data_IF_649529333970
#
_entry.id   IF_649529333970
#
_cell.length_a   1.000
_cell.length_b   1.000
_cell.length_c   1.000
_cell.angle_alpha   90.00
_cell.angle_beta   90.00
_cell.angle_gamma   90.00
#
_symmetry.space_group_name_H-M   'P 1'
#
loop_
_entity.id
_entity.type
_entity.pdbx_description
1 polymer ?
#
# COMPACT_ATOMS: atom_id res chain seq x y z
N UNK A 1 2.07 -7.71 0.53
CA UNK A 1 2.56 -6.67 0.37
C UNK A 1 4.09 -6.56 0.34
N UNK A 2 5.27 -6.32 0.08
CA UNK A 2 6.94 -5.90 0.73
C UNK A 2 6.21 -4.96 1.19
N UNK A 3 6.87 -4.06 2.40
CA UNK A 3 7.23 -3.37 3.02
C UNK A 3 8.75 -2.68 3.02
N UNK A 4 8.60 -1.30 3.02
CA UNK A 4 10.21 -0.78 3.39
C UNK A 4 9.80 0.38 3.70
N UNK A 5 10.91 1.05 4.59
CA UNK A 5 10.63 1.88 6.20
C UNK A 5 11.70 2.99 5.21
N UNK A 6 10.93 3.91 5.31
CA UNK A 6 11.34 5.42 5.60
C UNK A 6 11.69 6.06 6.55
N UNK A 7 12.79 6.49 7.31
CA UNK A 7 13.38 7.34 8.43
C UNK A 7 13.37 8.41 8.92
N UNK A 8 12.09 9.29 9.19
CA UNK A 8 12.27 10.51 8.99
C UNK A 8 12.91 11.54 9.96
N UNK A 9 13.32 12.45 9.48
CA UNK A 9 14.03 13.67 10.28
C UNK A 9 13.01 14.42 10.74
N UNK A 10 12.62 14.58 12.16
CA UNK A 10 12.06 15.53 12.29
C UNK A 10 12.70 17.56 12.66
N UNK A 11 12.18 17.89 10.69
CA UNK A 11 13.13 19.25 10.97
C UNK A 11 13.16 20.53 12.41
N UNK A 12 11.65 20.31 12.74
CA UNK A 12 11.01 21.64 13.87
C UNK A 12 11.91 21.03 15.69
N UNK A 13 12.29 20.14 15.82
CA UNK A 13 12.31 19.46 17.08
C UNK A 13 14.33 18.73 17.33
N UNK A 14 14.48 18.32 16.21
CA UNK A 14 15.88 17.83 15.99
C UNK A 14 17.40 18.47 15.83
N UNK A 15 18.35 18.53 16.50
CA UNK A 15 19.80 18.88 16.22
C UNK A 15 20.30 17.86 14.62
N UNK A 16 21.42 18.73 14.18
CA UNK A 16 22.26 17.89 13.26
C UNK A 16 22.58 16.32 13.86
N UNK A 17 23.26 15.95 15.22
CA UNK A 17 23.44 14.85 15.76
C UNK A 17 22.60 14.06 15.94
N UNK A 18 20.99 14.68 16.22
CA UNK A 18 20.29 13.50 16.33
C UNK A 18 19.74 12.99 15.05
N UNK A 19 19.37 14.07 13.98
CA UNK A 19 19.53 13.75 12.72
C UNK A 19 20.51 12.26 12.10
N UNK A 20 21.83 12.92 12.61
CA UNK A 20 22.66 11.72 12.68
C UNK A 20 22.20 10.15 13.01
N UNK A 21 21.60 10.63 14.54
CA UNK A 21 21.12 9.50 15.14
C UNK A 21 19.64 8.41 14.30
N UNK A 22 19.29 9.29 13.35
CA UNK A 22 18.84 8.67 12.19
C UNK A 22 18.63 7.97 11.30
N UNK A 23 20.05 8.36 10.57
CA UNK A 23 20.68 8.62 9.28
C UNK A 23 21.66 7.21 9.67
N UNK A 24 22.06 7.12 10.67
CA UNK A 24 23.13 5.71 11.22
C UNK A 24 22.36 4.34 10.73
N UNK A 25 21.12 4.57 11.69
CA UNK A 25 20.20 3.38 11.80
C UNK A 25 19.95 2.63 10.11
N UNK A 26 19.38 4.02 9.74
CA UNK A 26 19.12 3.92 8.39
C UNK A 26 19.98 2.98 7.88
N UNK A 27 21.23 3.49 7.36
CA UNK A 27 22.05 3.01 6.89
C UNK A 27 22.76 1.57 7.31
N UNK A 28 22.38 1.16 8.74
CA UNK A 28 22.98 -0.39 9.37
C UNK A 28 22.06 -0.79 9.13
N UNK A 29 20.28 -0.98 8.69
CA UNK A 29 19.53 -1.57 8.41
C UNK A 29 18.95 -1.53 7.31
N UNK A 30 19.58 -1.02 5.94
CA UNK A 30 18.97 -1.69 4.48
C UNK A 30 18.29 -2.98 4.12
N UNK A 31 19.48 -3.83 4.83
CA UNK A 31 19.19 -5.22 5.02
C UNK A 31 17.83 -5.87 5.51
N UNK A 32 17.01 -4.71 6.05
CA UNK A 32 15.87 -5.09 7.09
C UNK A 32 14.82 -4.20 6.65
N UNK A 33 14.94 -3.77 5.24
CA UNK A 33 13.87 -2.70 4.66
C UNK A 33 14.19 -1.66 4.68
N UNK A 34 15.06 -1.11 5.23
CA UNK A 34 15.33 0.35 5.35
C UNK A 34 15.27 0.95 3.96
N UNK A 35 14.82 2.06 3.07
CA UNK A 35 15.26 1.90 1.79
C UNK A 35 15.56 3.34 1.34
N UNK A 36 15.31 4.39 2.56
CA UNK A 36 15.49 5.84 2.74
C UNK A 36 15.01 6.71 3.79
N UNK A 37 15.18 8.08 3.25
CA UNK A 37 15.10 9.01 4.31
C UNK A 37 14.45 10.37 4.32
N UNK A 38 13.68 10.92 5.18
CA UNK A 38 12.56 12.19 5.01
C UNK A 38 13.04 12.75 5.73
N UNK A 39 12.63 14.37 5.07
CA UNK A 39 12.57 15.43 6.33
C UNK A 39 11.53 15.80 6.30
N UNK A 40 10.62 15.59 7.86
CA UNK A 40 9.33 15.76 8.15
C UNK A 40 9.20 17.36 8.84
N UNK A 41 8.14 17.69 9.60
CA UNK A 41 7.55 18.12 10.83
C UNK A 41 7.48 19.27 10.83
N UNK A 42 7.15 20.26 11.52
CA UNK A 42 6.72 21.68 11.06
C UNK A 42 7.70 22.55 10.06
N UNK A 43 6.94 23.26 8.72
CA UNK A 43 7.88 23.04 7.63
C UNK A 43 7.85 24.89 8.00
N UNK A 44 7.45 25.54 9.06
CA UNK A 44 7.86 27.21 9.32
C UNK A 44 9.23 26.89 10.13
N UNK A 45 9.54 25.85 10.47
CA UNK A 45 10.18 25.63 12.17
C UNK A 45 11.46 24.81 11.44
N UNK A 46 12.71 24.99 12.41
CA UNK A 46 14.46 24.64 11.75
C UNK A 46 15.07 25.07 11.04
N UNK A 47 16.08 25.26 11.36
CA UNK A 47 17.01 25.60 9.96
C UNK A 47 17.48 24.44 9.36
N UNK A 48 17.15 23.85 8.31
CA UNK A 48 17.30 23.45 7.71
C UNK A 48 18.61 22.54 6.85
N UNK A 49 19.13 23.57 6.89
CA UNK A 49 20.28 23.76 6.71
C UNK A 49 21.76 23.28 7.42
N UNK A 50 21.43 22.86 8.96
CA UNK A 50 22.03 21.60 9.39
C UNK A 50 21.93 20.38 8.97
N UNK A 51 21.10 19.84 8.52
CA UNK A 51 20.94 18.42 8.06
C UNK A 51 21.40 18.10 6.58
N UNK A 52 22.82 19.30 5.84
CA UNK A 52 23.10 18.80 4.82
C UNK A 52 24.06 17.72 4.82
N UNK A 53 25.04 17.23 6.18
CA UNK A 53 25.88 16.50 5.77
C UNK A 53 25.22 15.24 5.92
N UNK A 54 24.42 15.34 6.91
CA UNK A 54 23.37 14.07 7.38
C UNK A 54 22.56 13.28 5.94
N UNK A 55 21.86 14.20 4.97
CA UNK A 55 21.47 14.05 4.07
C UNK A 55 22.74 13.23 2.58
N UNK A 56 23.72 14.01 2.93
CA UNK A 56 25.19 13.81 2.04
C UNK A 56 25.45 12.52 2.76
N UNK A 57 25.31 11.98 3.63
CA UNK A 57 26.17 10.82 4.11
C UNK A 57 24.72 9.81 4.12
N UNK A 58 23.84 9.99 3.67
CA UNK A 58 22.37 9.10 3.50
C UNK A 58 22.67 8.72 2.42
N UNK A 59 22.36 10.05 1.12
CA UNK A 59 22.97 9.77 -0.26
C UNK A 59 24.58 9.03 -0.80
N UNK A 60 25.19 9.16 0.19
CA UNK A 60 26.94 8.61 -0.27
C UNK A 60 26.29 6.79 0.25
N UNK A 61 25.95 6.65 1.04
CA UNK A 61 25.11 4.93 1.42
C UNK A 61 24.72 4.84 0.53
N UNK A 62 24.09 5.13 -0.34
CA UNK A 62 22.82 4.63 -1.53
C UNK A 62 21.51 4.27 -0.81
N UNK A 63 20.94 4.96 0.23
CA UNK A 63 19.63 5.67 0.67
C UNK A 63 18.72 6.44 -0.35
N UNK A 64 17.55 6.65 -1.13
CA UNK A 64 16.62 7.08 -1.22
C UNK A 64 16.36 8.28 -0.51
N UNK A 65 16.45 9.03 -0.77
CA UNK A 65 15.97 10.86 -0.64
C UNK A 65 14.60 11.29 -1.08
N UNK A 66 13.84 11.25 0.15
CA UNK A 66 12.50 11.98 -0.24
C UNK A 66 12.69 13.35 0.89
N UNK A 67 11.85 14.50 0.40
CA UNK A 67 11.47 15.54 1.14
C UNK A 67 9.90 16.41 1.52
N UNK A 68 9.83 16.54 2.68
CA UNK A 68 8.62 17.53 2.59
C UNK A 68 8.57 19.02 1.70
N UNK A 69 8.07 19.37 0.84
CA UNK A 69 8.74 20.76 0.02
C UNK A 69 7.57 21.74 -0.19
N UNK A 70 7.94 22.23 0.11
CA UNK A 70 6.88 24.04 -0.23
C UNK A 70 5.20 23.50 -0.05
N UNK A 71 5.22 23.26 1.99
CA UNK A 71 3.81 22.13 2.07
C UNK A 71 2.57 24.17 2.78
N UNK A 72 3.26 24.64 2.95
CA UNK A 72 2.93 26.08 3.12
C UNK A 72 3.98 27.10 2.30
N UNK A 73 3.03 28.72 2.26
CA UNK A 73 3.82 29.33 1.98
C UNK A 73 4.55 30.47 2.78
N UNK A 74 5.08 29.82 3.61
CA UNK A 74 5.94 30.29 4.53
C UNK A 74 7.53 29.82 4.26
N UNK A 75 6.82 28.45 4.26
CA UNK A 75 8.14 27.17 3.70
C UNK A 75 8.71 27.55 2.12
N UNK A 76 8.09 28.24 1.71
CA UNK A 76 7.83 28.69 -0.06
C UNK A 76 9.15 29.39 -0.50
N UNK A 77 10.25 29.82 0.36
CA UNK A 77 11.12 31.18 0.34
C UNK A 77 12.11 30.14 -0.49
N UNK A 78 12.55 31.00 -1.54
CA UNK A 78 13.71 30.47 -2.51
C UNK A 78 14.62 29.84 -2.09
N UNK A 79 15.56 30.64 -0.92
CA UNK A 79 16.75 30.08 -0.25
C UNK A 79 16.48 29.01 0.31
N UNK A 80 15.38 28.57 1.20
CA UNK A 80 14.95 27.39 1.84
C UNK A 80 14.92 26.45 0.86
N UNK A 81 13.93 25.92 0.05
CA UNK A 81 13.48 25.52 -1.44
C UNK A 81 15.11 25.11 -2.36
N UNK A 82 15.90 25.78 -2.13
CA UNK A 82 17.64 25.97 -3.06
C UNK A 82 18.17 24.97 -2.24
N UNK A 83 17.95 25.16 -0.84
CA UNK A 83 18.55 24.51 0.04
C UNK A 83 18.45 22.89 0.33
N UNK A 84 17.16 22.75 0.42
CA UNK A 84 16.71 21.49 0.07
C UNK A 84 16.94 20.50 -1.12
N UNK A 85 16.92 21.41 -2.29
CA UNK A 85 17.81 20.95 -3.56
C UNK A 85 18.92 20.61 -3.46
N UNK A 86 19.74 21.00 -2.87
CA UNK A 86 20.88 21.27 -2.51
C UNK A 86 21.11 19.73 -2.15
N UNK A 87 20.23 18.88 -1.47
CA UNK A 87 20.60 16.96 -0.72
C UNK A 87 20.39 16.78 -1.73
N UNK A 88 20.46 16.85 -3.19
CA UNK A 88 19.88 15.84 -4.38
C UNK A 88 19.02 14.96 -3.85
N UNK A 89 17.59 15.60 -3.65
CA UNK A 89 16.19 14.22 -3.11
C UNK A 89 16.08 13.64 -4.78
N UNK A 90 15.91 12.62 -4.26
CA UNK A 90 15.37 11.71 -5.10
C UNK A 90 13.35 12.01 -5.33
N UNK A 91 12.75 12.30 -4.59
CA UNK A 91 11.31 12.48 -4.28
C UNK A 91 11.23 13.62 -3.78
N UNK A 92 9.74 14.38 -4.21
CA UNK A 92 9.43 15.62 -3.02
C UNK A 92 8.18 15.25 -2.66
N UNK A 93 8.02 15.52 -1.66
CA UNK A 93 6.64 15.78 -0.96
C UNK A 93 5.70 16.62 -1.20
N UNK A 94 4.18 17.01 -1.24
CA UNK A 94 3.32 17.84 -1.36
C UNK A 94 3.64 18.70 -2.81
N UNK A 95 4.46 19.51 -2.54
CA UNK A 95 5.24 20.53 -4.03
C UNK A 95 3.98 21.07 -3.94
N UNK A 96 3.77 22.43 -2.89
CA UNK A 96 2.26 23.42 -3.16
C UNK A 96 2.32 24.32 -3.38
N UNK A 97 3.42 25.35 -2.66
CA UNK A 97 3.42 26.54 -2.77
C UNK A 97 5.05 27.00 -3.32
N UNK A 98 5.35 25.98 -4.75
CA UNK A 98 6.91 25.94 -5.52
C UNK A 98 6.46 27.31 -6.36
N UNK A 99 7.27 28.09 -5.93
CA UNK A 99 7.70 29.13 -7.18
C UNK A 99 8.27 28.73 -8.36
N UNK A 100 7.84 29.75 -9.39
CA UNK A 100 7.96 29.43 -10.67
C UNK A 100 9.37 28.62 -11.30
N UNK A 101 10.61 29.49 -11.08
CA UNK A 101 11.63 29.36 -11.16
C UNK A 101 11.85 28.02 -10.08
N UNK A 102 11.76 27.45 -8.78
CA UNK A 102 11.71 26.53 -8.72
C UNK A 102 11.51 25.30 -9.11
N UNK A 103 9.65 25.34 -9.88
CA UNK A 103 9.06 24.12 -10.52
C UNK A 103 10.00 23.96 -11.55
N UNK A 104 10.94 24.83 -12.38
CA UNK A 104 11.43 24.68 -13.87
C UNK A 104 12.46 23.78 -13.48
N UNK A 105 13.09 23.97 -12.07
CA UNK A 105 14.63 22.74 -11.56
C UNK A 105 13.56 21.27 -11.22
N UNK A 106 12.75 21.68 -10.76
CA UNK A 106 11.97 20.37 -10.38
C UNK A 106 11.63 19.12 -11.69
N UNK A 107 10.65 20.38 -12.48
CA UNK A 107 11.07 19.78 -14.13
C UNK A 107 11.99 18.73 -15.09
N UNK A 108 13.66 20.12 -14.76
CA UNK A 108 14.81 19.73 -15.30
C UNK A 108 14.84 18.31 -14.77
N UNK A 109 15.00 18.01 -13.38
CA UNK A 109 16.16 17.29 -12.68
C UNK A 109 15.01 16.39 -12.76
N UNK A 110 13.97 15.89 -13.30
CA UNK A 110 12.57 15.17 -13.25
C UNK A 110 12.27 14.49 -11.50
N UNK A 111 11.88 14.87 -10.66
CA UNK A 111 11.63 14.66 -9.14
C UNK A 111 10.49 13.99 -9.43
N UNK A 112 10.34 12.57 -8.91
CA UNK A 112 9.33 12.15 -8.32
C UNK A 112 8.52 12.86 -7.08
N UNK A 113 7.24 12.76 -7.76
CA UNK A 113 6.16 13.89 -6.83
C UNK A 113 5.18 12.89 -6.25
N UNK A 114 5.26 12.99 -4.60
CA UNK A 114 4.34 12.49 -3.76
C UNK A 114 3.18 13.55 -3.43
N UNK A 115 1.85 13.34 -3.83
CA UNK A 115 0.57 14.46 -4.34
C UNK A 115 -0.71 14.18 -3.51
N UNK A 116 -0.78 14.75 -2.27
CA UNK A 116 -1.56 14.33 -1.61
C UNK A 116 -3.36 15.05 -0.93
N UNK A 117 -4.01 14.52 -2.44
CA UNK A 117 -5.27 15.40 -2.82
C UNK A 117 -6.32 15.73 -1.33
N UNK A 118 -6.63 15.02 -0.65
CA UNK A 118 -7.64 14.55 0.01
C UNK A 118 -6.83 15.18 1.34
N UNK A 119 -5.58 14.99 2.02
CA UNK A 119 -4.86 15.89 2.71
C UNK A 119 -5.02 17.19 2.60
N UNK A 120 -4.40 17.96 1.49
CA UNK A 120 -3.93 19.18 1.43
C UNK A 120 -5.40 20.17 0.87
N UNK A 121 -6.58 19.93 0.21
CA UNK A 121 -7.94 20.20 1.07
C UNK A 121 -8.49 20.43 2.39
N UNK A 122 -8.41 19.09 2.71
CA UNK A 122 -9.28 19.04 4.13
C UNK A 122 -8.36 19.48 5.47
N UNK A 123 -6.73 20.00 4.89
CA UNK A 123 -6.12 20.64 6.11
C UNK A 123 -6.08 22.11 5.58
N UNK A 124 -6.63 22.59 4.14
CA UNK A 124 -6.62 23.89 4.23
C UNK A 124 -5.22 24.49 3.67
N UNK A 125 -4.22 22.86 3.31
CA UNK A 125 -2.91 23.74 2.80
C UNK A 125 -3.33 24.36 1.13
N UNK A 126 -3.85 24.11 0.64
CA UNK A 126 -4.55 24.91 -0.67
C UNK A 126 -5.54 26.12 -0.08
N UNK A 127 -5.96 27.09 -1.40
CA UNK A 127 -7.37 27.87 -1.60
C UNK A 127 -8.39 27.18 -2.22
N UNK A 128 -9.13 26.80 -1.57
CA UNK A 128 -10.33 25.91 -2.74
C UNK A 128 -10.65 25.43 -2.48
N UNK A 129 -11.35 24.00 -3.94
CA UNK A 129 -11.49 22.24 -3.63
C UNK A 129 -10.37 21.36 -4.45
N UNK A 130 -11.12 20.41 -4.75
CA UNK A 130 -10.35 19.29 -5.24
C UNK A 130 -9.53 19.57 -6.90
N UNK A 131 -10.44 20.82 -7.11
CA UNK A 131 -10.15 21.15 -8.77
C UNK A 131 -9.20 22.70 -8.96
N UNK A 132 -8.85 22.92 -7.52
CA UNK A 132 -8.04 23.87 -7.24
C UNK A 132 -6.44 23.40 -6.73
N UNK A 133 -6.32 22.02 -6.68
CA UNK A 133 -4.97 21.42 -6.27
C UNK A 133 -3.93 21.31 -7.23
N UNK A 134 -2.91 21.74 -6.61
CA UNK A 134 -1.62 21.72 -7.78
C UNK A 134 -0.98 20.90 -8.57
N UNK A 135 -1.85 18.94 -8.24
CA UNK A 135 -2.32 17.98 -9.16
C UNK A 135 -2.34 19.16 -10.71
N UNK A 136 -2.89 19.53 -10.62
CA UNK A 136 -3.72 19.99 -12.05
C UNK A 136 -2.49 20.78 -13.04
N UNK A 137 -1.88 21.49 -12.34
CA UNK A 137 -0.65 22.12 -13.08
C UNK A 137 0.69 20.98 -13.10
N UNK A 138 0.69 20.09 -11.97
CA UNK A 138 2.24 19.16 -12.41
C UNK A 138 2.32 17.60 -13.05
N UNK A 139 0.62 17.22 -13.48
CA UNK A 139 0.16 16.35 -14.34
C UNK A 139 0.66 16.50 -15.66
N UNK A 140 1.01 18.12 -16.49
CA UNK A 140 1.13 18.45 -17.48
C UNK A 140 2.78 18.23 -17.45
N UNK A 141 3.56 18.40 -16.41
CA UNK A 141 5.14 18.54 -16.51
C UNK A 141 5.06 16.78 -16.38
N UNK A 142 6.74 16.89 -16.91
CA UNK A 142 7.39 15.59 -17.09
C UNK A 142 7.30 14.64 -15.77
N UNK A 143 7.52 15.28 -14.65
CA UNK A 143 7.54 14.52 -13.37
C UNK A 143 6.76 13.57 -13.00
N UNK A 144 7.69 12.13 -13.18
CA UNK A 144 6.39 10.98 -12.14
C UNK A 144 5.60 11.65 -10.63
N UNK A 145 4.42 11.43 -10.91
CA UNK A 145 3.29 11.49 -10.09
C UNK A 145 3.14 10.52 -9.27
N UNK A 146 3.30 10.22 -8.14
CA UNK A 146 2.70 9.38 -6.85
C UNK A 146 1.21 9.98 -6.14
N UNK A 147 0.06 9.61 -6.60
CA UNK A 147 -0.52 9.93 -5.26
C UNK A 147 -0.32 9.18 -3.79
N UNK A 148 -0.52 9.84 -3.10
CA UNK A 148 -0.04 9.36 -1.50
C UNK A 148 -1.20 9.99 -0.65
N UNK A 149 -1.58 8.73 0.18
CA UNK A 149 -2.58 9.13 1.38
C UNK A 149 -2.00 10.06 2.34
N UNK A 150 -0.76 10.60 2.61
CA UNK A 150 -0.43 11.10 3.50
C UNK A 150 -0.26 10.36 4.74
N UNK A 151 -1.52 11.02 5.96
CA UNK A 151 -2.26 10.32 7.49
C UNK A 151 -3.47 9.60 6.72
N UNK A 152 -3.86 8.01 6.44
CA UNK A 152 -4.86 8.11 6.09
C UNK A 152 -5.70 7.51 7.26
N UNK A 153 -5.38 7.48 8.53
CA UNK A 153 -5.83 7.59 10.38
C UNK A 153 -6.31 8.52 10.02
N UNK A 154 -5.96 9.77 9.62
CA UNK A 154 -6.64 11.10 10.15
C UNK A 154 -7.62 11.61 8.94
N UNK A 155 -7.26 11.34 7.37
CA UNK A 155 -7.84 11.81 6.67
C UNK A 155 -9.00 11.04 6.36
N UNK A 156 -8.79 9.57 6.81
CA UNK A 156 -9.66 8.61 6.34
C UNK A 156 -10.04 8.60 4.76
N UNK A 157 -8.74 8.38 4.10
CA UNK A 157 -8.74 8.52 2.81
C UNK A 157 -7.91 7.46 2.33
N UNK A 158 -8.16 6.10 1.39
CA UNK A 158 -7.11 5.06 1.23
C UNK A 158 -7.47 5.65 0.14
N UNK A 159 -5.63 4.80 -0.55
CA UNK A 159 -4.89 5.23 -1.68
C UNK A 159 -5.96 4.67 -3.22
N UNK A 160 -7.02 4.22 -2.95
CA UNK A 160 -8.02 4.11 -4.01
C UNK A 160 -8.69 5.38 -4.28
N UNK A 161 -9.18 6.04 -3.38
CA UNK A 161 -10.02 7.50 -3.48
C UNK A 161 -8.94 8.85 -3.58
N UNK A 162 -7.78 8.94 -3.08
CA UNK A 162 -6.81 9.57 -4.05
C UNK A 162 -7.11 9.54 -5.60
N UNK A 163 -7.17 8.27 -6.05
CA UNK A 163 -6.65 8.22 -7.43
C UNK A 163 -8.19 8.39 -8.18
N UNK A 164 -9.23 8.06 -7.62
CA UNK A 164 -10.80 8.67 -7.83
C UNK A 164 -10.55 9.88 -7.52
N UNK A 165 -10.57 10.54 -6.75
CA UNK A 165 -10.43 12.35 -6.66
C UNK A 165 -9.83 12.91 -7.99
N UNK A 166 -8.72 12.49 -8.27
CA UNK A 166 -7.77 12.63 -8.88
C UNK A 166 -8.52 12.30 -10.70
N UNK A 167 -9.11 10.79 -10.97
CA UNK A 167 -9.59 10.74 -11.53
C UNK A 167 -10.92 11.57 -12.30
N UNK A 168 -12.06 11.88 -11.01
CA UNK A 168 -13.62 12.68 -11.04
C UNK A 168 -13.32 14.13 -11.47
N UNK A 169 -12.06 14.81 -10.89
CA UNK A 169 -11.84 16.34 -10.54
C UNK A 169 -10.44 16.69 -11.71
N UNK A 170 -10.26 16.41 -12.13
CA UNK A 170 -9.48 16.72 -13.29
C UNK A 170 -9.66 15.97 -14.75
N UNK A 171 -10.62 14.92 -14.37
CA UNK A 171 -11.00 14.43 -15.64
C UNK A 171 -10.37 13.44 -16.71
N UNK A 172 -9.51 12.80 -15.45
CA UNK A 172 -8.47 11.44 -16.02
C UNK A 172 -9.32 9.97 -16.53
N UNK A 173 -8.81 9.75 -17.50
CA UNK A 173 -8.99 8.45 -18.07
C UNK A 173 -8.21 6.85 -16.88
N UNK A 174 -9.29 6.13 -17.31
CA UNK A 174 -8.64 4.80 -16.99
C UNK A 174 -7.11 4.81 -17.49
N UNK A 175 -7.05 4.98 -18.88
CA UNK A 175 -5.40 5.10 -19.68
C UNK A 175 -4.34 6.20 -18.71
N UNK A 176 -4.50 7.20 -18.60
CA UNK A 176 -4.32 7.98 -17.98
C UNK A 176 -3.73 7.67 -16.30
N UNK A 177 -4.50 7.19 -15.58
CA UNK A 177 -3.99 6.69 -14.28
C UNK A 177 -2.94 5.79 -14.17
N UNK A 178 -2.84 4.58 -15.42
CA UNK A 178 -2.19 3.52 -15.54
C UNK A 178 -0.82 4.11 -15.63
N UNK A 179 -0.59 5.00 -17.19
CA UNK A 179 0.32 5.60 -17.25
C UNK A 179 0.98 6.49 -15.95
N UNK A 180 0.33 6.66 -15.15
CA UNK A 180 0.79 7.57 -13.79
C UNK A 180 1.46 6.49 -13.16
N UNK A 181 0.42 5.77 -12.63
CA UNK A 181 1.09 4.85 -12.01
C UNK A 181 2.37 4.11 -12.56
N UNK A 182 2.63 3.86 -13.52
CA UNK A 182 3.63 3.13 -14.51
C UNK A 182 5.06 3.79 -14.20
N UNK A 183 4.97 5.49 -14.50
CA UNK A 183 5.92 6.37 -14.39
C UNK A 183 6.43 6.41 -13.40
N UNK A 184 5.32 6.41 -12.28
CA UNK A 184 5.80 6.48 -10.70
C UNK A 184 6.77 5.21 -9.97
N UNK A 185 6.74 4.00 -10.64
CA UNK A 185 6.85 3.21 -10.07
C UNK A 185 8.76 2.97 -10.39
N UNK A 186 9.21 3.99 -11.28
CA UNK A 186 10.79 4.38 -11.48
C UNK A 186 11.41 5.06 -10.48
N UNK A 187 10.08 5.91 -9.51
CA UNK A 187 10.32 6.29 -8.22
C UNK A 187 10.67 5.55 -6.88
N UNK A 188 10.38 4.83 -7.16
CA UNK A 188 10.26 3.72 -5.84
C UNK A 188 11.63 3.44 -5.52
N UNK A 189 12.09 3.28 -3.85
CA UNK A 189 13.63 3.19 -3.27
C UNK A 189 13.98 1.79 -3.47
N UNK A 190 12.94 0.89 -3.37
CA UNK A 190 13.21 -0.48 -3.66
C UNK A 190 13.86 -1.24 -4.22
N UNK A 191 13.91 -2.03 -4.94
CA UNK A 191 14.86 -2.78 -5.78
C UNK A 191 14.38 -3.56 -6.21
N UNK A 192 13.84 -3.67 -7.58
CA UNK A 192 12.15 -4.43 -8.41
C UNK A 192 12.57 -5.98 -8.09
N UNK A 193 13.66 -6.00 -8.23
CA UNK A 193 13.94 -7.82 -8.30
C UNK A 193 13.76 -8.46 -7.29
N UNK A 194 13.33 -7.48 -6.12
CA UNK A 194 12.92 -8.29 -4.60
C UNK A 194 11.39 -8.30 -4.45
N UNK A 195 10.79 -7.99 -5.65
CA UNK A 195 9.44 -7.45 -5.53
C UNK A 195 8.67 -9.11 -5.63
N UNK A 196 8.95 -10.06 -5.24
CA UNK A 196 7.52 -11.04 -5.05
C UNK A 196 7.01 -10.91 -3.42
N UNK A 197 5.84 -10.69 -3.39
CA UNK A 197 5.19 -10.84 -2.08
C UNK A 197 5.23 -12.80 -1.88
N UNK A 198 6.53 -12.94 -0.71
CA UNK A 198 6.40 -14.32 0.06
C UNK A 198 6.47 -14.41 1.26
N UNK A 199 5.23 -15.12 1.79
CA UNK A 199 5.31 -15.61 3.39
C UNK A 199 6.09 -16.41 3.82
N UNK A 200 7.14 -15.27 4.60
CA UNK A 200 7.97 -15.80 5.27
C UNK A 200 7.70 -16.68 6.25
N UNK A 201 8.86 -18.00 5.92
CA UNK A 201 7.72 -19.82 6.75
C UNK A 201 8.97 -19.46 7.88
N UNK A 202 9.81 -18.82 7.82
CA UNK A 202 10.44 -18.84 9.26
C UNK A 202 9.20 -18.06 10.21
N UNK A 203 8.85 -17.40 10.24
CA UNK A 203 7.63 -16.46 11.29
C UNK A 203 6.85 -17.52 11.22
N UNK A 204 6.06 -17.84 10.18
CA UNK A 204 5.24 -18.95 10.81
C UNK A 204 5.28 -20.04 11.61
N UNK A 205 6.87 -20.45 11.05
CA UNK A 205 7.23 -21.61 12.18
C UNK A 205 6.92 -21.59 13.95
N UNK A 206 7.70 -20.54 14.03
CA UNK A 206 7.15 -19.42 15.34
C UNK A 206 5.99 -19.74 15.73
N UNK A 207 5.05 -19.29 14.86
CA UNK A 207 3.51 -18.88 15.19
C UNK A 207 2.82 -20.67 15.24
N UNK A 208 3.56 -21.25 14.18
CA UNK A 208 2.42 -22.51 14.68
C UNK A 208 3.19 -23.25 16.01
N UNK A 209 4.55 -22.92 16.53
CA UNK A 209 4.61 -23.44 17.79
C UNK A 209 3.56 -23.06 18.79
N UNK A 210 3.61 -21.69 18.86
CA UNK A 210 2.23 -20.69 19.48
C UNK A 210 1.12 -21.40 19.59
N UNK A 211 0.45 -21.49 18.44
CA UNK A 211 -0.58 -21.84 17.98
C UNK A 211 -1.29 -23.30 18.88
N UNK A 212 0.66 -24.25 18.15
CA UNK A 212 0.34 -25.85 18.91
C UNK A 212 0.46 -26.01 21.05
N UNK A 213 0.99 -24.48 21.33
CA UNK A 213 1.09 -24.77 22.65
C UNK A 213 -0.74 -24.38 23.22
N UNK A 214 -1.01 -23.45 22.67
CA UNK A 214 -2.75 -22.79 22.73
C UNK A 214 -3.60 -23.95 22.95
N UNK A 215 -3.62 -24.63 21.60
CA UNK A 215 -4.63 -26.09 21.31
C UNK A 215 -4.18 -26.87 22.55
N UNK A 216 -3.01 -27.26 23.21
CA UNK A 216 -2.77 -28.26 23.72
C UNK A 216 -3.03 -28.01 24.75
N UNK A 217 -3.11 -26.47 25.31
CA UNK A 217 -3.93 -26.26 27.11
C UNK A 217 -5.32 -25.88 27.03
N UNK A 218 -6.13 -26.04 26.26
CA UNK A 218 -7.29 -26.09 25.86
C UNK A 218 -8.06 -26.94 26.81
N UNK A 219 -9.18 -27.23 27.82
CA UNK A 219 -9.62 -27.99 28.32
C UNK A 219 -11.18 -28.90 28.04
N UNK A 220 -11.30 -27.70 26.98
CA UNK A 220 -13.04 -28.36 26.24
C UNK A 220 -12.20 -27.93 24.90
N UNK A 221 -13.82 -28.66 24.33
CA UNK A 221 -13.62 -28.48 22.68
C UNK A 221 -14.76 -27.64 22.17
N UNK A 222 -15.14 -26.51 22.94
CA UNK A 222 -15.15 -25.20 22.51
C UNK A 222 -14.32 -23.70 22.85
N UNK A 223 -13.36 -24.42 23.93
CA UNK A 223 -11.87 -23.50 24.00
C UNK A 223 -11.58 -23.42 22.99
N UNK A 224 -11.27 -25.33 22.47
CA UNK A 224 -10.04 -25.01 21.51
C UNK A 224 -10.79 -24.86 20.33
N UNK A 225 -12.04 -24.65 19.86
CA UNK A 225 -12.15 -24.19 18.32
C UNK A 225 -12.64 -22.57 18.69
N UNK A 226 -12.57 -22.10 20.06
CA UNK A 226 -12.63 -20.85 19.94
C UNK A 226 -10.83 -20.33 19.45
N UNK A 227 -9.92 -21.07 20.24
CA UNK A 227 -8.36 -21.02 19.95
C UNK A 227 -7.99 -21.02 18.58
N UNK A 228 -8.16 -21.97 18.09
CA UNK A 228 -8.55 -22.59 16.58
C UNK A 228 -9.13 -21.06 15.26
N UNK A 229 -10.52 -20.70 15.97
CA UNK A 229 -11.04 -19.72 14.86
C UNK A 229 -10.03 -17.99 15.20
N UNK A 230 -9.42 -17.91 16.64
CA UNK A 230 -8.77 -17.06 16.63
C UNK A 230 -7.70 -16.68 16.22
N UNK A 231 -6.92 -17.99 16.40
CA UNK A 231 -5.17 -17.65 15.81
C UNK A 231 -5.33 -18.12 13.97
N UNK A 232 -5.56 -19.34 13.82
CA UNK A 232 -5.94 -20.14 12.31
C UNK A 232 -7.00 -18.89 11.83
N UNK A 233 -8.04 -19.07 11.74
CA UNK A 233 -9.44 -18.78 11.24
C UNK A 233 -9.34 -17.17 11.40
N UNK A 234 -8.67 -16.49 12.10
CA UNK A 234 -8.47 -14.87 12.10
C UNK A 234 -6.79 -14.17 12.23
N UNK A 235 -6.01 -14.81 12.50
CA UNK A 235 -4.66 -14.14 12.75
C UNK A 235 -3.80 -14.62 11.45
N UNK A 236 -3.74 -15.69 11.15
CA UNK A 236 -2.96 -16.23 9.89
C UNK A 236 -4.15 -15.64 8.44
N UNK A 237 -5.32 -15.73 8.94
CA UNK A 237 -5.87 -15.21 7.50
C UNK A 237 -5.68 -13.70 7.61
N UNK A 238 -5.56 -12.98 8.11
CA UNK A 238 -5.93 -11.50 8.41
C UNK A 238 -4.39 -10.83 7.75
N UNK A 239 -3.19 -11.74 8.48
CA UNK A 239 -1.73 -10.99 8.69
C UNK A 239 -1.36 -11.54 6.63
N UNK A 240 -1.49 -12.85 6.51
CA UNK A 240 -0.89 -13.12 5.13
C UNK A 240 -1.75 -13.67 4.26
N UNK A 241 -3.25 -14.33 4.84
CA UNK A 241 -4.12 -15.19 3.57
C UNK A 241 -5.47 -14.08 3.48
N UNK A 242 -4.96 -12.93 3.12
CA UNK A 242 -6.15 -11.57 2.49
C UNK A 242 -5.67 -11.89 1.44
N UNK A 243 -6.67 -11.84 0.31
CA UNK A 243 -6.28 -12.21 -1.15
C UNK A 243 -6.57 -11.00 -1.30
N UNK A 244 -5.17 -10.45 -2.44
CA UNK A 244 -5.20 -9.48 -2.83
C UNK A 244 -4.64 -9.49 -4.62
N UNK A 245 -5.49 -8.85 -5.50
CA UNK A 245 -5.80 -9.00 -7.00
C UNK A 245 -4.61 -8.94 -7.34
N UNK A 246 -3.76 -7.30 -6.83
CA UNK A 246 -2.95 -7.30 -7.55
C UNK A 246 -1.71 -8.18 -7.60
N UNK A 247 -1.27 -9.08 -6.76
CA UNK A 247 -0.47 -10.44 -6.27
C UNK A 247 -0.66 -11.24 -7.71
N UNK A 248 -2.07 -11.31 -8.13
CA UNK A 248 -2.31 -12.26 -9.07
C UNK A 248 -2.90 -13.91 -8.29
N UNK A 249 -3.03 -14.82 -8.71
CA UNK A 249 -3.26 -16.12 -8.60
C UNK A 249 -2.55 -16.77 -7.50
N UNK A 250 -1.10 -16.53 -8.13
CA UNK A 250 0.29 -16.70 -7.56
C UNK A 250 0.43 -16.36 -6.08
N UNK A 251 -0.51 -15.09 -5.39
CA UNK A 251 -0.40 -15.29 -3.83
C UNK A 251 -1.53 -15.99 -3.12
N UNK A 252 -2.89 -16.32 -4.13
CA UNK A 252 -3.35 -17.14 -3.15
C UNK A 252 -3.19 -18.90 -3.23
N UNK A 253 -2.68 -18.91 -4.51
CA UNK A 253 -1.91 -20.38 -3.91
C UNK A 253 -0.58 -20.38 -3.04
N UNK A 254 -0.35 -19.28 -2.85
CA UNK A 254 1.28 -19.19 -1.69
C UNK A 254 0.14 -19.48 -0.45
N UNK A 255 -0.55 -18.48 -0.10
CA UNK A 255 -1.87 -18.83 1.20
C UNK A 255 -2.63 -20.19 1.44
N UNK A 256 -2.79 -20.37 0.37
CA UNK A 256 -3.34 -21.72 0.37
C UNK A 256 -2.30 -22.75 0.79
N UNK A 257 -1.35 -22.89 0.33
CA UNK A 257 0.04 -23.84 0.54
C UNK A 257 0.25 -23.67 1.86
N UNK A 258 0.54 -22.09 2.42
CA UNK A 258 1.08 -22.44 3.52
C UNK A 258 -0.14 -22.60 4.94
N UNK A 259 -1.37 -22.03 4.54
CA UNK A 259 -2.22 -22.52 5.45
C UNK A 259 -2.33 -24.32 5.81
N UNK A 260 -2.52 -25.49 4.09
CA UNK A 260 -1.98 -26.27 4.17
C UNK A 260 -1.24 -26.83 4.41
N UNK A 261 0.15 -26.61 5.07
CA UNK A 261 1.29 -26.56 5.32
C UNK A 261 1.00 -26.50 7.35
N UNK A 262 0.51 -25.55 7.64
CA UNK A 262 0.24 -25.23 9.34
C UNK A 262 -0.70 -26.19 9.48
N UNK A 263 -1.76 -26.57 9.21
CA UNK A 263 -2.85 -27.77 9.32
C UNK A 263 -1.92 -29.31 9.44
N UNK A 264 -0.69 -29.18 7.94
CA UNK A 264 -0.08 -30.78 8.66
C UNK A 264 0.67 -30.79 9.15
N UNK A 265 1.66 -29.92 9.70
CA UNK A 265 2.45 -29.76 10.83
C UNK A 265 1.79 -29.89 12.26
N UNK A 266 0.57 -29.28 12.90
CA UNK A 266 -0.15 -29.41 13.49
C UNK A 266 -0.67 -31.03 14.22
N UNK A 267 -1.23 -31.56 12.93
CA UNK A 267 -2.06 -33.01 12.68
C UNK A 267 -1.40 -34.12 12.47
N UNK A 268 -0.16 -34.01 11.48
CA UNK A 268 0.95 -34.79 10.94
C UNK A 268 1.91 -35.24 12.04
N UNK A 269 1.55 -34.70 13.11
CA UNK A 269 3.41 -34.78 13.79
C UNK A 269 3.46 -36.30 14.73
N UNK A 270 2.75 -37.19 13.83
CA UNK A 270 2.59 -38.44 14.71
C UNK A 270 2.43 -39.76 13.12
N UNK A 271 3.09 -39.94 12.56
CA UNK A 271 3.41 -41.10 11.70
C UNK A 271 4.67 -41.28 11.33
N UNK A 272 5.88 -41.98 11.89
CA UNK A 272 6.96 -42.35 11.39
C UNK A 272 6.61 -43.81 10.69
N UNK A 273 5.63 -44.07 10.55
CA UNK A 273 5.37 -45.48 10.19
C UNK A 273 3.65 -45.32 9.77
N UNK A 274 3.40 -45.09 8.60
CA UNK A 274 1.86 -44.96 7.71
C UNK A 274 2.15 -45.27 6.23
N UNK A 275 1.57 -46.15 5.76
CA UNK A 275 1.41 -46.90 3.97
C UNK A 275 0.69 -45.41 3.33
N UNK A 276 0.78 -45.43 2.10
CA UNK A 276 0.39 -44.22 1.57
C UNK A 276 -1.10 -43.95 0.82
N UNK A 277 -1.79 -44.35 2.30
CA UNK A 277 -3.40 -44.51 1.69
C UNK A 277 -4.21 -43.65 2.94
N UNK A 278 -3.93 -43.37 3.42
CA UNK A 278 -4.51 -42.55 4.91
C UNK A 278 -4.48 -41.10 4.52
N UNK A 279 -5.86 -40.64 4.64
CA UNK A 279 -6.56 -39.09 4.25
C UNK A 279 -5.67 -38.29 5.62
N UNK A 280 -5.46 -37.32 4.87
CA UNK A 280 -4.80 -36.42 5.10
C UNK A 280 -5.58 -35.56 6.54
N UNK A 281 -5.15 -36.30 7.71
CA UNK A 281 -5.99 -35.56 8.91
C UNK A 281 -6.45 -34.42 9.15
N UNK A 282 -7.35 -33.62 8.68
CA UNK A 282 -7.90 -32.43 8.98
C UNK A 282 -8.37 -32.02 10.51
N UNK A 283 -8.36 -30.40 10.62
CA UNK A 283 -9.26 -30.43 11.88
C UNK A 283 -10.44 -30.74 12.46
N UNK A 284 -11.33 -31.45 11.30
CA UNK A 284 -12.43 -31.74 11.20
C UNK A 284 -12.28 -33.68 12.31
N UNK A 285 -11.38 -34.09 11.33
CA UNK A 285 -11.00 -35.31 12.17
C UNK A 285 -10.43 -35.47 13.41
N UNK A 286 -9.99 -34.63 13.71
CA UNK A 286 -9.14 -34.18 14.79
C UNK A 286 -10.16 -34.24 15.97
N UNK A 287 -11.32 -33.39 15.20
CA UNK A 287 -12.12 -32.75 16.68
C UNK A 287 -13.30 -33.79 16.84
N UNK A 288 -13.47 -34.58 15.34
CA UNK A 288 -14.05 -35.77 15.31
C UNK A 288 -13.34 -36.88 16.60
N UNK A 289 -12.26 -37.30 16.78
CA UNK A 289 -11.70 -37.98 17.26
C UNK A 289 -11.40 -37.42 18.73
N UNK A 290 -11.28 -36.18 19.13
CA UNK A 290 -11.63 -36.03 20.55
C UNK A 290 -13.22 -35.78 20.85
N UNK A 291 -13.70 -35.54 20.75
CA UNK A 291 -15.22 -36.02 20.33
C UNK A 291 -15.66 -37.52 20.69
N UNK A 292 -14.79 -38.31 19.80
CA UNK A 292 -15.53 -39.81 20.05
C UNK A 292 -14.51 -40.08 21.38
N UNK A 293 -13.75 -39.77 21.62
CA UNK A 293 -12.70 -39.97 22.88
C UNK A 293 -13.71 -40.10 23.96
N UNK A 294 -14.13 -38.33 24.30
CA UNK A 294 -14.48 -37.88 25.17
C UNK A 294 -16.00 -38.31 25.62
N UNK A 295 -16.74 -38.25 24.50
CA UNK A 295 -18.13 -38.38 24.78
C UNK A 295 -19.25 -39.56 24.05
N UNK A 296 -18.07 -40.44 23.37
CA UNK A 296 -18.63 -41.92 22.70
C UNK A 296 -19.26 -41.30 21.62
N UNK A 297 -19.48 -40.17 20.89
CA UNK A 297 -20.17 -40.05 19.60
C UNK A 297 -19.15 -40.39 18.20
N UNK A 298 -19.38 -41.22 17.60
CA UNK A 298 -18.85 -41.40 16.12
C UNK A 298 -19.32 -41.30 14.67
N UNK A 299 -20.46 -40.30 14.95
CA UNK A 299 -21.12 -39.76 13.37
C UNK A 299 -21.36 -38.63 13.22
N UNK A 300 -20.24 -37.48 13.46
CA UNK A 300 -20.46 -36.56 13.56
C UNK A 300 -20.39 -36.28 11.86
N UNK A 301 -21.42 -35.12 11.40
CA UNK A 301 -21.00 -34.47 9.44
C UNK A 301 -20.26 -33.59 9.82
N UNK A 302 -18.99 -33.25 8.84
CA UNK A 302 -18.39 -32.43 8.94
C UNK A 302 -19.42 -30.57 9.04
N UNK A 303 -20.42 -30.84 8.52
CA UNK A 303 -21.46 -29.71 8.54
C UNK A 303 -21.70 -29.12 9.99
N UNK A 304 -21.65 -30.38 11.23
CA UNK A 304 -21.57 -30.08 12.11
C UNK A 304 -20.46 -28.78 13.15
N UNK A 305 -19.40 -29.46 12.20
CA UNK A 305 -18.24 -28.34 12.70
C UNK A 305 -18.39 -26.39 12.51
N UNK A 306 -18.91 -26.67 11.04
CA UNK A 306 -18.20 -25.27 10.56
C UNK A 306 -20.10 -24.52 10.72
N UNK A 307 -20.82 -25.23 10.85
CA UNK A 307 -22.44 -24.58 11.20
C UNK A 307 -22.47 -23.72 12.88
N UNK A 308 -22.99 -22.48 12.53
CA UNK A 308 -23.25 -21.56 12.94
C UNK A 308 -23.92 -21.86 15.03
N UNK A 309 -22.99 -21.83 15.84
CA UNK A 309 -22.97 -21.95 17.18
C UNK A 309 -24.65 -22.00 17.59
N UNK A 310 -25.53 -20.85 17.12
CA UNK A 310 -26.66 -20.38 17.39
C UNK A 310 -27.35 -21.27 16.87
N UNK A 311 -27.22 -22.11 15.67
CA UNK A 311 -27.73 -23.12 15.33
C UNK A 311 -27.38 -24.94 15.55
N UNK A 312 -26.66 -24.64 16.33
CA UNK A 312 -26.27 -25.80 17.06
C UNK A 312 -25.37 -26.33 16.31
N UNK A 313 -24.09 -25.86 15.33
CA UNK A 313 -23.12 -26.46 15.59
C UNK A 313 -21.81 -25.78 16.17
N UNK A 314 -20.26 -25.84 15.86
CA UNK A 314 -19.81 -25.52 16.59
C UNK A 314 -18.77 -23.90 15.92
N UNK A 315 -19.31 -23.63 14.75
CA UNK A 315 -19.10 -22.07 14.18
C UNK A 315 -17.43 -22.29 13.78
N UNK A 316 -16.45 -23.42 13.55
CA UNK A 316 -15.44 -23.50 13.49
C UNK A 316 -15.06 -22.46 11.57
N UNK A 317 -14.39 -21.98 12.09
CA UNK A 317 -13.74 -21.22 10.76
C UNK A 317 -13.25 -21.93 9.54
N UNK A 318 -13.27 -21.91 8.57
CA UNK A 318 -12.50 -22.35 7.46
C UNK A 318 -11.89 -21.02 6.51
N UNK A 319 -10.34 -21.03 6.51
CA UNK A 319 -9.57 -19.58 6.08
C UNK A 319 -9.85 -19.77 4.53
N UNK A 320 -9.77 -21.59 4.33
CA UNK A 320 -9.88 -21.59 2.64
C UNK A 320 -11.08 -21.49 1.43
N UNK A 321 -12.63 -21.45 2.09
CA UNK A 321 -13.39 -21.16 0.98
C UNK A 321 -13.23 -19.68 0.43
N UNK A 322 -12.84 -18.57 1.30
CA UNK A 322 -13.11 -17.33 0.72
C UNK A 322 -10.94 -17.39 -0.09
N UNK A 323 -10.32 -18.66 -0.18
CA UNK A 323 -9.56 -17.86 -0.97
C UNK A 323 -9.44 -18.90 -2.25
N UNK A 324 -10.35 -20.08 -2.10
CA UNK A 324 -10.50 -20.88 -3.23
C UNK A 324 -11.86 -20.26 -4.01
N UNK A 325 -12.77 -19.20 -3.69
CA UNK A 325 -13.95 -18.44 -4.28
C UNK A 325 -13.14 -17.83 -4.74
N UNK A 326 -12.09 -16.60 -4.26
CA UNK A 326 -11.33 -15.69 -5.03
C UNK A 326 -10.41 -16.38 -6.40
N UNK A 327 -9.85 -17.69 -6.11
CA UNK A 327 -8.90 -17.89 -6.56
C UNK A 327 -9.82 -17.87 -8.37
N UNK A 328 -10.92 -18.91 -8.30
CA UNK A 328 -11.64 -19.39 -9.33
C UNK A 328 -11.82 -17.63 -9.79
N UNK A 329 -12.02 -16.85 -9.65
CA UNK A 329 -12.49 -15.53 -10.05
C UNK A 329 -11.26 -14.68 -10.82
N UNK A 330 -10.09 -15.06 -10.58
CA UNK A 330 -9.10 -14.47 -11.19
C UNK A 330 -8.85 -15.24 -12.47
N UNK A 331 -9.18 -14.66 -13.65
CA UNK A 331 -9.34 -15.53 -14.78
C UNK A 331 -7.91 -14.89 -15.70
N UNK A 332 -7.13 -13.18 -15.37
CA UNK A 332 -6.58 -13.14 -15.88
C UNK A 332 -5.06 -12.47 -14.39
N UNK A 333 -4.08 -12.52 -15.04
CA UNK A 333 -3.33 -12.02 -13.92
C UNK A 333 -2.62 -10.47 -14.44
N UNK A 334 -2.23 -9.86 -13.46
CA UNK A 334 -2.23 -8.75 -13.62
C UNK A 334 -1.28 -8.21 -14.29
N UNK A 335 0.00 -8.94 -14.49
CA UNK A 335 0.93 -8.42 -15.48
C UNK A 335 0.59 -9.10 -16.86
N UNK A 336 -0.64 -9.79 -17.05
CA UNK A 336 -1.20 -9.98 -18.46
C UNK A 336 -1.97 -8.81 -19.00
N UNK A 337 -2.58 -8.43 -17.68
CA UNK A 337 -3.63 -7.01 -17.71
C UNK A 337 -2.62 -5.60 -18.36
N UNK A 338 -1.63 -5.89 -17.45
CA UNK A 338 -0.60 -5.14 -17.74
C UNK A 338 -0.10 -4.62 -19.39
N UNK A 339 0.33 -6.11 -19.56
CA UNK A 339 0.89 -6.03 -20.85
C UNK A 339 -0.35 -5.94 -22.16
N UNK A 340 -1.21 -6.40 -21.68
CA UNK A 340 -2.44 -6.00 -23.16
C UNK A 340 -2.92 -4.43 -22.70
N UNK A 341 -2.39 -3.62 -22.03
CA UNK A 341 -2.99 -2.28 -21.87
C UNK A 341 -1.71 -1.51 -22.87
N UNK A 342 0.30 -1.88 -22.00
CA UNK A 342 0.93 -1.80 -22.94
C UNK A 342 0.99 -1.90 -24.73
N UNK A 343 0.73 -2.89 -24.90
CA UNK A 343 0.17 -3.36 -26.18
C UNK A 343 -0.84 -2.28 -26.81
N UNK A 344 -1.70 -2.50 -26.42
CA UNK A 344 -2.77 -1.33 -26.83
C UNK A 344 -2.54 -0.03 -26.76
N UNK A 345 -1.53 0.62 -25.97
CA UNK A 345 -0.79 1.80 -26.08
C UNK A 345 -0.29 2.05 -26.82
N UNK A 346 0.86 1.23 -27.35
CA UNK A 346 1.67 1.20 -28.20
C UNK A 346 1.03 1.64 -29.56
N UNK A 347 0.19 0.88 -29.79
CA UNK A 347 -0.64 0.39 -30.64
C UNK A 347 -1.80 2.16 -31.42
N UNK A 348 -2.08 2.63 -30.01
CA UNK A 348 -3.00 4.04 -30.21
C UNK A 348 -1.77 4.73 -30.68
N UNK A 349 -0.48 4.57 -29.84
CA UNK A 349 0.24 5.76 -30.20
C UNK A 349 0.84 5.26 -31.59
N UNK A 350 1.24 4.52 -32.04
CA UNK A 350 1.46 4.50 -33.56
C UNK A 350 0.76 4.73 -34.67
N UNK A 351 -0.63 4.43 -34.54
CA UNK A 351 -1.83 5.28 -35.21
C UNK A 351 -1.87 6.39 -35.03
N UNK A 352 -1.49 7.07 -34.14
CA UNK A 352 -1.63 8.51 -33.78
C UNK A 352 -0.42 9.29 -34.33
N UNK A 353 0.72 8.68 -34.27
CA UNK A 353 2.28 9.00 -34.86
C UNK A 353 2.02 8.58 -36.31
N UNK A 354 1.70 8.16 -37.31
CA UNK A 354 1.39 7.87 -38.55
C UNK A 354 0.50 9.09 -38.80
N UNK A 355 -0.70 9.59 -38.34
CA UNK A 355 -1.90 10.63 -38.47
C UNK A 355 -1.22 11.79 -38.41
N UNK A 356 -0.26 12.10 -37.59
CA UNK A 356 0.46 12.92 -37.47
C UNK A 356 1.73 13.46 -39.08
N UNK A 357 2.21 12.09 -39.21
CA UNK A 357 3.37 12.17 -40.16
C UNK A 357 2.44 12.93 -41.80
N UNK A 358 0.89 12.08 -41.81
CA UNK A 358 0.38 12.23 -42.95
C UNK A 358 -0.16 13.16 -43.06
N UNK A 359 -1.15 13.88 -41.64
CA UNK A 359 -1.77 15.44 -41.52
C UNK A 359 -1.79 16.45 -41.47
N UNK A 360 -0.42 16.26 -40.75
CA UNK A 360 0.41 17.31 -39.37
C UNK A 360 -0.64 17.04 -38.00
N UNK A 361 0.03 18.23 -37.58
CA UNK A 361 -0.86 18.63 -35.78
C UNK A 361 -2.19 18.62 -36.39
N UNK A 362 -3.24 17.62 -35.73
CA UNK A 362 -4.61 18.26 -36.10
C UNK A 362 -5.14 19.19 -35.14
N UNK A 363 -5.20 20.48 -35.58
CA UNK A 363 -5.20 21.40 -34.50
C UNK A 363 -6.86 21.86 -34.32
N UNK A 364 -7.54 20.25 -35.46
CA UNK A 364 -9.59 20.33 -35.13
C UNK A 364 -9.55 19.87 -34.30
N UNK A 365 -9.21 18.62 -33.23
CA UNK A 365 -10.00 17.45 -32.60
C UNK A 365 -10.60 18.15 -32.28
N UNK A 366 -11.96 17.59 -31.89
CA UNK A 366 -13.06 17.46 -31.39
C UNK A 366 -13.10 16.96 -30.10
N UNK A 367 -11.97 16.90 -29.17
CA UNK A 367 -11.54 16.31 -28.45
C UNK A 367 -12.32 17.82 -27.21
N UNK A 368 -11.69 18.77 -27.76
CA UNK A 368 -12.16 20.29 -27.24
C UNK A 368 -13.66 20.45 -27.53
N UNK A 369 -14.69 20.10 -28.45
CA UNK A 369 -15.65 20.60 -28.38
C UNK A 369 -17.27 19.94 -27.56
N UNK A 370 -16.88 18.55 -26.79
CA UNK A 370 -17.67 17.95 -26.12
C UNK A 370 -17.79 18.76 -24.86
N UNK A 371 -17.77 19.47 -24.50
CA UNK A 371 -18.04 20.06 -23.09
C UNK A 371 -18.98 21.84 -23.26
N UNK A 372 -19.93 20.98 -23.27
CA UNK A 372 -21.43 21.65 -23.48
C UNK A 372 -21.27 21.46 -21.57
N UNK A 373 -20.86 22.86 -21.04
CA UNK A 373 -20.97 22.33 -19.72
C UNK A 373 -23.04 22.91 -18.70
N UNK A 374 -23.49 21.36 -19.22
CA UNK A 374 -24.92 21.53 -18.06
C UNK A 374 -24.76 20.27 -17.29
N UNK A 375 -24.47 20.67 -16.08
CA UNK A 375 -24.69 20.12 -14.83
C UNK A 375 -25.34 19.04 -14.55
N UNK A 376 -24.82 17.89 -14.14
CA UNK A 376 -25.59 16.59 -14.13
C UNK A 376 -26.68 16.64 -12.66
N UNK A 377 -27.50 16.53 -12.11
CA UNK A 377 -28.28 16.82 -10.71
C UNK A 377 -27.50 16.10 -9.81
N UNK A 378 -27.01 17.02 -8.83
CA UNK A 378 -26.31 16.49 -7.95
C UNK A 378 -27.70 16.26 -6.52
N UNK A 379 -27.16 14.57 -5.77
CA UNK A 379 -27.71 14.49 -5.18
C UNK A 379 -26.97 15.20 -4.05
N UNK A 380 -27.40 16.21 -2.83
CA UNK A 380 -26.56 16.84 -2.02
C UNK A 380 -26.83 16.03 -0.60
N UNK A 381 -25.78 15.21 -0.02
CA UNK A 381 -25.77 14.74 1.44
C UNK A 381 -25.05 15.99 2.40
N UNK A 382 -25.78 16.66 2.92
CA UNK A 382 -25.35 18.13 4.02
C UNK A 382 -24.83 17.04 5.43
N UNK A 383 -23.56 16.84 5.40
CA UNK A 383 -22.66 16.64 6.41
C UNK A 383 -22.48 17.78 7.50
N UNK A 384 -22.87 18.50 8.59
CA UNK A 384 -22.02 19.36 9.34
C UNK A 384 -21.12 18.25 10.13
N UNK A 385 -20.24 18.80 10.09
CA UNK A 385 -18.79 18.48 11.32
C UNK A 385 -18.54 19.97 11.96
N UNK A 386 -18.26 19.66 12.82
CA UNK A 386 -17.73 21.06 13.80
C UNK A 386 -16.04 20.52 14.36
N UNK A 387 -15.35 21.47 14.33
CA UNK A 387 -14.07 21.83 14.36
C UNK A 387 -13.70 21.29 16.55
N UNK A 388 -12.72 20.21 15.98
CA UNK A 388 -12.14 19.65 17.08
C UNK A 388 -10.28 20.12 17.03
N UNK A 389 -10.21 21.07 18.00
CA UNK A 389 -8.94 21.80 17.89
C UNK A 389 -7.60 21.07 18.78
N UNK A 390 -6.73 20.28 18.30
CA UNK A 390 -5.86 19.69 18.75
C UNK A 390 -4.12 19.42 17.70
N UNK A 391 -3.18 19.10 18.94
CA UNK A 391 -2.39 19.28 18.02
C UNK A 391 -1.88 18.48 17.53
N UNK A 392 -1.03 18.37 15.82
CA UNK A 392 -0.76 17.36 14.51
C UNK A 392 0.99 17.43 15.12
N UNK A 393 0.88 15.72 14.90
CA UNK A 393 1.74 15.28 14.96
C UNK A 393 1.81 14.25 13.89
N UNK A 394 2.33 14.20 12.53
CA UNK A 394 2.56 13.95 10.90
C UNK A 394 3.01 12.70 11.56
N UNK A 395 2.78 11.68 10.78
CA UNK A 395 2.78 10.05 10.72
C UNK A 395 3.22 9.93 8.91
N UNK A 396 4.21 10.06 8.37
CA UNK A 396 3.58 10.46 6.97
C UNK A 396 4.20 9.02 6.77
N UNK A 397 3.29 8.66 5.76
CA UNK A 397 3.02 7.33 4.94
C UNK A 397 2.92 7.65 3.33
N UNK A 398 4.34 7.24 3.03
CA UNK A 398 4.89 8.05 1.51
C UNK A 398 4.67 6.45 1.13
N UNK A 399 4.20 6.84 0.07
CA UNK A 399 4.11 5.60 -1.14
C UNK A 399 5.30 4.96 -0.99
N UNK A 400 5.21 3.69 -0.65
CA UNK A 400 6.64 2.95 -0.85
C UNK A 400 6.81 2.03 -2.41
#
# INVERSE_FOLDING_TARGET
MSVFLILAIDRGSMTAAEADEIVNPAVKNKARGVVGVDICGNPTKGNISIYKESFAKAKANGLGITLHFAETAASASVSELSTLLSFQPDRLGHVIHVPDEIKKEIARRQLGLELCISCNVHSKLIDGGFMDHHFGYWRHDDCPIALCTDDVGFFCSPVSNEYLLAAQHFGLSRTDLLDMCNKSADTIFANAEEERFIIDQTQIDEHIEELSRQLLSCESVFAWVQAWNSYFGRFFANNFAKPAICFGRDHIDMANSTLSRIERTLFNKASDSASPSDEISGVTDHLRTVIADRFDIQDLPDGFFYYPIELGGMGLLNPFIRLLAIRESIKQTPRKLLHKASLKDEKEYEAAKERFKKRGADVSSQFWSKWNGESMPFIHVSGRVHPLSGNIQSLSCGCV
#
